data_IF_053655500232
#
_entry.id   IF_053655500232
#
_cell.length_a   1.000
_cell.length_b   1.000
_cell.length_c   1.000
_cell.angle_alpha   90.00
_cell.angle_beta   90.00
_cell.angle_gamma   90.00
#
_symmetry.space_group_name_H-M   'P 1'
#
loop_
_entity.id
_entity.type
_entity.pdbx_description
1 polymer ?
#
# COMPACT_ATOMS: atom_id res chain seq x y z
N UNK A 1 -13.78 22.78 5.78
CA UNK A 1 -13.35 21.69 5.05
C UNK A 1 -12.12 20.97 5.91
N UNK A 2 -11.61 19.74 6.79
CA UNK A 2 -10.17 19.25 6.86
C UNK A 2 -9.96 18.63 5.46
N UNK A 3 -8.98 18.60 4.90
CA UNK A 3 -8.15 18.48 4.08
C UNK A 3 -8.03 16.66 4.07
N UNK A 4 -8.70 15.89 3.21
CA UNK A 4 -9.09 14.60 2.88
C UNK A 4 -7.28 14.19 3.17
N UNK A 5 -7.75 12.50 3.66
CA UNK A 5 -6.00 12.08 3.51
C UNK A 5 -5.27 11.82 2.53
N UNK A 6 -6.34 12.01 1.14
CA UNK A 6 -5.62 12.23 -0.03
C UNK A 6 -4.78 13.47 -0.35
N UNK A 7 -5.61 14.72 0.05
CA UNK A 7 -4.69 15.99 -0.37
C UNK A 7 -3.84 16.15 0.68
N UNK A 8 -3.67 15.52 1.62
CA UNK A 8 -2.28 15.28 2.60
C UNK A 8 -1.47 14.20 2.26
N UNK A 9 -1.36 13.44 1.41
CA UNK A 9 -0.91 12.71 0.76
C UNK A 9 -0.47 13.22 -0.84
N UNK A 10 -0.43 14.48 -0.91
CA UNK A 10 -0.07 15.30 -2.13
C UNK A 10 -0.71 14.68 -3.15
N UNK A 11 -2.18 14.60 -3.18
CA UNK A 11 -3.31 13.93 -4.08
C UNK A 11 -2.36 13.07 -4.94
N UNK A 12 -2.72 12.69 -6.62
CA UNK A 12 -2.29 11.75 -7.28
C UNK A 12 -1.01 11.22 -7.19
N UNK A 13 -0.05 12.83 -7.63
CA UNK A 13 1.73 12.64 -8.00
C UNK A 13 2.08 12.43 -6.02
N UNK A 14 1.50 12.77 -5.36
CA UNK A 14 2.45 11.90 -3.95
C UNK A 14 1.82 10.76 -3.87
N UNK A 15 0.96 10.31 -4.05
CA UNK A 15 0.53 8.82 -4.18
C UNK A 15 1.09 7.89 -5.40
N UNK A 16 1.51 8.54 -6.42
CA UNK A 16 2.56 8.07 -7.10
C UNK A 16 3.57 7.76 -6.76
N UNK A 17 4.22 8.50 -6.13
CA UNK A 17 5.61 8.53 -5.76
C UNK A 17 5.95 7.82 -4.63
N UNK A 18 4.67 7.71 -3.56
CA UNK A 18 4.91 6.96 -2.50
C UNK A 18 4.84 5.28 -2.90
N UNK A 19 3.73 4.77 -3.64
CA UNK A 19 3.09 3.77 -4.26
C UNK A 19 4.67 3.48 -5.04
N UNK A 20 5.63 3.88 -5.89
CA UNK A 20 6.92 3.82 -6.43
C UNK A 20 8.15 3.29 -5.48
N UNK A 21 7.70 4.20 -4.53
CA UNK A 21 8.84 3.27 -3.39
C UNK A 21 8.68 2.44 -2.48
N UNK A 22 7.07 2.48 -1.96
CA UNK A 22 6.88 1.16 -1.59
C UNK A 22 6.72 -0.04 -2.25
N UNK A 23 6.40 0.01 -3.37
CA UNK A 23 6.50 -1.32 -4.37
C UNK A 23 8.07 -1.69 -4.58
N UNK A 24 9.19 -0.46 -4.37
CA UNK A 24 10.80 -0.28 -4.29
C UNK A 24 11.43 -1.11 -3.12
N UNK A 25 10.23 -0.88 -2.22
CA UNK A 25 11.18 -1.58 -0.49
C UNK A 25 10.54 -3.04 -0.88
N UNK A 26 9.65 -3.32 -1.07
CA UNK A 26 8.88 -4.48 -1.22
C UNK A 26 10.18 -5.86 -1.92
N UNK A 27 10.39 -5.38 -3.17
CA UNK A 27 11.08 -6.18 -3.99
C UNK A 27 12.69 -6.07 -3.41
N UNK A 28 12.69 -5.54 -2.86
CA UNK A 28 14.34 -5.44 -1.83
C UNK A 28 14.19 -6.15 -0.34
N UNK A 29 13.09 -6.61 0.30
CA UNK A 29 12.65 -6.66 1.59
C UNK A 29 12.71 -8.34 1.26
N UNK A 30 13.83 -9.23 2.03
CA UNK A 30 14.06 -10.61 2.26
C UNK A 30 12.99 -11.21 2.66
N UNK A 31 11.62 -10.77 3.52
CA UNK A 31 10.99 -11.37 3.96
C UNK A 31 9.72 -11.86 2.84
N UNK A 32 9.64 -10.45 2.35
CA UNK A 32 8.35 -10.48 1.00
C UNK A 32 8.82 -10.68 -0.45
N UNK A 33 10.05 -10.23 -0.47
CA UNK A 33 10.58 -9.99 -1.69
C UNK A 33 9.81 -11.08 -3.28
N UNK A 34 9.77 -12.30 -2.21
CA UNK A 34 9.88 -13.75 -3.44
C UNK A 34 8.49 -13.37 -3.70
N UNK A 35 7.80 -12.81 -3.00
CA UNK A 35 6.01 -12.57 -3.67
C UNK A 35 6.14 -11.66 -4.84
N UNK A 36 6.83 -10.76 -4.64
CA UNK A 36 6.75 -9.83 -6.32
C UNK A 36 7.80 -9.97 -7.36
N UNK A 37 8.51 -10.63 -6.88
CA UNK A 37 9.00 -11.24 -8.13
C UNK A 37 8.15 -12.22 -9.06
N UNK A 38 7.02 -12.81 -8.40
CA UNK A 38 6.42 -13.28 -9.07
C UNK A 38 5.44 -12.98 -10.06
N UNK A 39 5.32 -11.53 -9.66
CA UNK A 39 4.25 -10.31 -10.34
C UNK A 39 4.89 -10.12 -11.84
N UNK A 40 4.39 -10.38 -12.74
CA UNK A 40 4.20 -10.54 -13.99
C UNK A 40 4.20 -9.11 -14.34
N UNK A 41 3.60 -7.98 -13.98
CA UNK A 41 3.54 -6.75 -14.17
C UNK A 41 3.60 -6.06 -13.65
N UNK A 42 4.47 -5.69 -13.11
CA UNK A 42 5.15 -4.47 -12.07
C UNK A 42 4.10 -3.15 -12.25
N UNK A 43 4.13 -2.43 -13.76
CA UNK A 43 3.35 -1.44 -13.93
C UNK A 43 1.66 -1.56 -13.84
N UNK A 44 1.33 -2.72 -13.78
CA UNK A 44 -0.18 -3.02 -13.17
C UNK A 44 -0.66 -3.25 -11.62
N UNK A 45 0.85 -3.75 -10.97
CA UNK A 45 0.91 -3.70 -9.58
C UNK A 45 0.65 -1.75 -8.96
N UNK A 46 1.66 -1.38 -9.88
CA UNK A 46 2.22 -0.08 -9.16
C UNK A 46 0.47 1.00 -9.45
N UNK A 47 0.22 0.75 -10.80
CA UNK A 47 -1.30 1.38 -11.19
C UNK A 47 -1.97 0.84 -10.06
N UNK A 48 -2.30 -0.15 -9.81
CA UNK A 48 -3.87 -0.69 -8.74
C UNK A 48 -3.50 -0.27 -7.40
N UNK A 49 -2.26 0.15 -7.27
CA UNK A 49 -1.55 0.35 -6.11
C UNK A 49 -2.39 1.94 -5.66
N UNK A 50 -1.97 2.58 -6.83
CA UNK A 50 -2.41 4.17 -6.60
C UNK A 50 -3.86 4.17 -6.74
N UNK A 51 -4.58 3.59 -7.27
CA UNK A 51 -6.21 3.33 -7.47
C UNK A 51 -6.33 3.51 -6.18
N UNK A 52 -6.33 1.93 -5.68
CA UNK A 52 -6.12 1.84 -4.23
C UNK A 52 -5.91 2.82 -2.72
N UNK A 53 -5.08 3.06 -2.86
CA UNK A 53 -4.53 4.55 -2.00
C UNK A 53 -5.49 5.81 -2.42
N UNK A 54 -5.48 5.63 -3.29
CA UNK A 54 -5.94 6.96 -3.95
C UNK A 54 -7.74 7.23 -3.76
N UNK A 55 -8.29 6.23 -3.70
CA UNK A 55 -9.48 5.88 -3.48
C UNK A 55 -9.99 5.58 -2.19
N UNK A 56 -9.32 4.78 -1.24
CA UNK A 56 -8.67 4.72 0.37
C UNK A 56 -8.70 5.96 0.65
N UNK A 57 -8.03 7.16 0.54
CA UNK A 57 -7.50 8.31 1.44
C UNK A 57 -8.73 9.47 0.71
N UNK A 58 -9.66 8.89 0.43
CA UNK A 58 -11.11 10.24 0.20
C UNK A 58 -10.76 10.62 -1.65
N UNK A 59 -9.87 10.41 -2.44
CA UNK A 59 -9.42 10.65 -3.49
C UNK A 59 -10.66 10.31 -4.74
N UNK A 60 -10.80 11.33 -6.18
CA UNK A 60 -11.82 11.12 -6.70
C UNK A 60 -11.43 9.70 -7.62
N UNK A 61 -10.39 8.77 -7.62
CA UNK A 61 -9.72 7.82 -8.81
C UNK A 61 -10.61 6.52 -8.37
N UNK A 62 -11.22 5.82 -9.11
CA UNK A 62 -11.96 4.92 -9.03
C UNK A 62 -10.86 3.56 -9.15
N UNK A 63 -10.83 2.70 -8.42
CA UNK A 63 -10.31 1.30 -7.63
C UNK A 63 -10.59 0.48 -8.55
N UNK A 64 -9.41 -0.20 -9.95
CA UNK A 64 -9.92 -1.18 -10.70
C UNK A 64 -9.93 -2.87 -10.55
N UNK A 65 -9.06 -2.76 -9.69
CA UNK A 65 -8.15 -4.28 -9.02
C UNK A 65 -9.62 -5.00 -8.50
N UNK A 66 -8.55 -6.33 -8.20
CA UNK A 66 -9.31 -7.00 -7.44
C UNK A 66 -9.53 -6.47 -6.03
N UNK A 67 -10.53 -7.22 -5.73
CA UNK A 67 -10.58 -6.82 -4.27
C UNK A 67 -9.28 -7.68 -3.06
N UNK A 68 -9.22 -6.75 -1.71
CA UNK A 68 -8.23 -7.11 -0.61
C UNK A 68 -8.05 -8.90 -0.74
N UNK A 69 -9.50 -9.72 -0.68
CA UNK A 69 -9.58 -10.76 -0.25
C UNK A 69 -8.76 -11.53 -1.42
N UNK A 70 -9.53 -11.16 -2.75
CA UNK A 70 -9.19 -12.27 -4.28
C UNK A 70 -8.04 -11.72 -4.75
N UNK A 71 -7.32 -10.36 -4.25
CA UNK A 71 -6.05 -10.28 -4.59
C UNK A 71 -5.12 -10.91 -3.41
N UNK A 72 -5.08 -11.40 -2.43
CA UNK A 72 -4.12 -12.27 -1.68
C UNK A 72 -4.44 -13.69 -1.73
N UNK A 73 -5.51 -14.27 -1.92
CA UNK A 73 -6.47 -15.40 -1.99
C UNK A 73 -4.93 -16.48 -2.55
N UNK A 74 -4.97 -17.79 -1.19
CA UNK A 74 -3.98 -18.69 -2.10
C UNK A 74 -2.63 -18.15 -1.51
N UNK A 75 -2.24 -17.11 -1.15
CA UNK A 75 -0.87 -16.86 -1.08
C UNK A 75 -0.61 -17.43 0.47
N UNK A 76 -1.17 -17.10 1.15
CA UNK A 76 -1.06 -17.94 2.59
C UNK A 76 -0.02 -16.81 3.50
N UNK A 77 -0.40 -15.57 3.37
CA UNK A 77 0.26 -14.43 4.06
C UNK A 77 0.25 -14.95 5.48
N UNK A 78 1.32 -14.67 6.51
CA UNK A 78 1.87 -14.91 7.48
C UNK A 78 1.37 -13.45 8.27
N UNK A 79 1.46 -13.50 9.23
CA UNK A 79 1.67 -12.29 10.30
C UNK A 79 3.11 -11.09 10.03
N UNK A 80 3.86 -12.13 10.02
CA UNK A 80 5.53 -11.73 9.78
C UNK A 80 5.66 -10.92 8.28
N UNK A 81 4.64 -11.55 7.22
CA UNK A 81 4.94 -10.83 5.83
C UNK A 81 4.09 -9.77 6.23
N UNK A 82 2.82 -9.51 6.42
CA UNK A 82 2.21 -8.37 6.85
C UNK A 82 2.78 -7.54 7.45
N UNK A 83 3.32 -7.67 8.76
CA UNK A 83 3.93 -6.68 9.35
C UNK A 83 5.28 -6.05 8.57
N UNK A 84 6.08 -7.03 7.71
CA UNK A 84 6.76 -6.66 7.03
C UNK A 84 6.94 -5.58 5.47
N UNK A 85 5.69 -6.24 5.39
CA UNK A 85 5.06 -5.08 4.06
C UNK A 85 4.72 -3.88 4.97
N UNK A 86 3.97 -3.63 5.89
CA UNK A 86 3.52 -2.19 6.78
C UNK A 86 4.87 -1.38 6.77
N UNK A 87 5.95 -1.91 7.36
CA UNK A 87 7.25 -1.39 7.70
C UNK A 87 7.87 -1.29 6.48
N UNK A 88 7.68 -1.85 5.36
CA UNK A 88 8.06 -0.89 3.99
C UNK A 88 7.34 0.27 3.70
N UNK A 89 5.89 0.46 3.97
CA UNK A 89 5.46 1.17 3.38
C UNK A 89 5.63 2.89 4.43
N UNK A 90 5.71 2.46 5.69
CA UNK A 90 6.12 2.61 6.82
C UNK A 90 7.74 4.33 6.17
N UNK A 91 8.39 2.86 6.11
CA UNK A 91 10.01 3.13 5.52
C UNK A 91 9.60 4.67 4.21
N UNK A 92 8.82 4.03 3.14
CA UNK A 92 8.26 4.62 1.95
C UNK A 92 7.59 6.49 2.20
N UNK A 93 6.92 6.15 3.37
CA UNK A 93 6.15 7.55 4.12
C UNK A 93 7.12 8.31 4.91
N UNK A 94 8.51 8.45 5.22
CA UNK A 94 9.24 8.44 6.23
C UNK A 94 10.30 8.90 4.97
N UNK A 95 10.54 8.33 4.01
CA UNK A 95 11.43 8.83 3.11
C UNK A 95 10.90 9.89 1.99
N UNK A 96 9.49 10.11 1.86
CA UNK A 96 8.36 10.72 1.37
C UNK A 96 8.45 12.54 2.52
N UNK A 97 9.00 12.18 3.33
CA UNK A 97 8.50 13.24 4.45
C UNK A 97 7.46 13.86 4.75
N UNK A 98 6.53 12.52 4.96
CA UNK A 98 5.00 12.90 5.40
C UNK A 98 4.49 13.18 6.77
N UNK A 99 4.20 13.71 7.16
CA UNK A 99 4.00 14.26 8.95
C UNK A 99 3.65 12.68 9.30
N UNK A 100 3.75 13.16 10.71
CA UNK A 100 3.71 11.65 11.55
C UNK A 100 2.12 11.81 11.62
N UNK A 101 1.46 12.63 11.73
CA UNK A 101 -0.08 12.01 11.73
C UNK A 101 -0.96 11.63 10.55
N UNK A 102 0.07 11.85 9.17
CA UNK A 102 -0.40 11.27 8.07
C UNK A 102 0.14 9.65 8.14
N UNK A 103 1.29 9.21 8.80
CA UNK A 103 1.67 8.35 8.86
C UNK A 103 0.83 7.20 9.74
N UNK A 104 0.94 7.83 10.91
CA UNK A 104 -0.38 6.99 12.10
C UNK A 104 -1.35 6.59 10.96
N UNK A 105 -2.04 7.81 10.59
CA UNK A 105 -3.69 7.46 9.87
C UNK A 105 -3.53 6.22 8.73
N UNK A 106 -2.46 6.33 8.08
CA UNK A 106 -2.62 5.39 6.74
C UNK A 106 -2.27 4.03 7.56
N UNK A 107 -1.24 3.88 8.55
CA UNK A 107 -1.24 2.47 9.14
C UNK A 107 -2.08 2.02 10.39
N UNK A 108 -3.27 3.03 10.54
CA UNK A 108 -4.24 2.46 10.96
C UNK A 108 -5.60 1.89 9.95
N UNK A 109 -5.19 2.47 8.81
CA UNK A 109 -6.37 1.85 7.76
C UNK A 109 -5.63 0.57 7.57
N UNK A 110 -4.59 0.37 6.99
CA UNK A 110 -3.71 -0.65 6.55
C UNK A 110 -4.38 -2.09 8.33
N UNK A 111 -3.85 -1.50 9.60
CA UNK A 111 -4.34 -2.69 10.39
C UNK A 111 -5.68 -3.03 10.70
N UNK A 112 -6.47 -1.97 9.66
CA UNK A 112 -7.95 -2.56 10.00
C UNK A 112 -7.96 -3.55 8.60
N UNK A 113 -7.48 -3.44 7.32
CA UNK A 113 -7.48 -4.08 6.62
C UNK A 113 -6.64 -5.73 6.24
N UNK A 114 -6.42 -6.06 7.88
CA UNK A 114 -5.76 -6.97 7.92
C UNK A 114 -5.97 -8.20 7.62
N UNK A 115 -7.49 -8.84 8.24
CA UNK A 115 -8.23 -9.74 7.82
C UNK A 115 -8.31 -10.43 6.12
N UNK A 116 -8.36 -9.34 5.89
CA UNK A 116 -8.57 -9.24 3.82
C UNK A 116 -7.12 -10.11 3.40
N UNK A 117 -6.08 -9.51 4.06
CA UNK A 117 -4.88 -10.24 3.88
C UNK A 117 -4.14 -11.37 3.96
N UNK A 118 -4.38 -11.65 5.42
CA UNK A 118 -3.97 -12.22 6.07
C UNK A 118 -4.85 -13.73 5.96
N UNK A 119 -3.63 -15.27 5.81
CA UNK A 119 -4.20 -15.70 5.75
C UNK A 119 -5.46 -16.56 6.60
N UNK A 120 -6.57 -17.14 6.00
CA UNK A 120 -7.77 -17.53 6.91
C UNK A 120 -7.82 -19.15 6.53
#
# INVERSE_FOLDING_TARGET
>A
MTATLYDRLGGKDGIQRLVTDIVDNHYRNPLIRTRFEQVKDRAALERHSVEFLSAGSGGPQAYSGRDLVSAHKGMNVSEQELIAAIDDIVAAMTKNRLDQSVQNEVVAILYSLKGDVLRR
#
